data_IF_787716251964
#
_entry.id   IF_787716251964
#
_cell.length_a   1.000
_cell.length_b   1.000
_cell.length_c   1.000
_cell.angle_alpha   90.00
_cell.angle_beta   90.00
_cell.angle_gamma   90.00
#
_symmetry.space_group_name_H-M   'P 1'
#
loop_
_entity.id
_entity.type
_entity.pdbx_description
1 polymer ?
#
# COMPACT_ATOMS: atom_id res chain seq x y z
N UNK A 1 -0.71 4.90 -4.31
CA UNK A 1 -1.18 3.16 -4.05
C UNK A 1 -2.20 2.84 -4.83
N UNK A 2 -3.61 3.18 -4.07
CA UNK A 2 -4.36 2.88 -5.51
C UNK A 2 -4.48 3.08 -7.20
N UNK A 3 -3.97 4.23 -7.50
CA UNK A 3 -3.23 4.44 -8.62
C UNK A 3 -2.55 3.23 -9.17
N UNK A 4 -1.35 2.92 -8.33
CA UNK A 4 -0.30 1.88 -8.60
C UNK A 4 -1.13 0.46 -8.91
N UNK A 5 -2.03 -0.25 -7.68
CA UNK A 5 -2.88 -1.15 -7.51
C UNK A 5 -3.16 -0.99 -9.30
N UNK A 6 -3.99 -0.63 -9.35
CA UNK A 6 -4.91 -0.01 -10.77
C UNK A 6 -4.11 -0.60 -11.79
N UNK A 7 -3.00 0.24 -12.13
CA UNK A 7 -1.98 0.50 -13.11
C UNK A 7 -1.54 -1.70 -13.27
N UNK A 8 -1.01 -1.97 -12.58
CA UNK A 8 -0.41 -3.42 -12.02
C UNK A 8 -1.62 -4.67 -12.28
N UNK A 9 -2.74 -4.29 -11.82
CA UNK A 9 -3.75 -5.55 -12.26
C UNK A 9 -4.55 -4.96 -13.60
N UNK A 10 -4.75 -3.59 -13.57
CA UNK A 10 -5.87 -2.98 -14.56
C UNK A 10 -4.88 -3.45 -16.19
N UNK A 11 -3.85 -2.98 -16.13
CA UNK A 11 -2.49 -3.04 -17.24
C UNK A 11 -2.00 -3.72 -17.70
N UNK A 12 -0.85 -4.10 -16.50
CA UNK A 12 0.55 -5.21 -16.26
C UNK A 12 -0.22 -6.84 -16.72
N UNK A 13 -1.16 -7.04 -15.62
CA UNK A 13 -1.62 -8.47 -15.44
C UNK A 13 -3.10 -8.41 -16.03
N UNK A 14 -3.32 -7.70 -16.31
CA UNK A 14 -5.60 -7.71 -16.65
C UNK A 14 -5.92 -8.56 -15.98
N UNK A 15 -5.86 -8.65 -14.97
CA UNK A 15 -6.32 -9.81 -13.77
C UNK A 15 -7.81 -9.31 -13.60
N UNK A 16 -8.27 -8.41 -13.41
CA UNK A 16 -9.98 -8.03 -13.49
C UNK A 16 -10.76 -9.17 -14.31
N UNK A 17 -10.37 -8.87 -15.56
CA UNK A 17 -11.10 -10.00 -16.09
C UNK A 17 -11.53 -11.33 -15.46
N UNK A 18 -10.88 -11.81 -14.00
CA UNK A 18 -11.65 -12.81 -13.77
C UNK A 18 -12.02 -12.73 -12.09
N UNK A 19 -12.24 -11.41 -11.95
CA UNK A 19 -12.96 -11.21 -10.56
C UNK A 19 -14.65 -11.26 -10.70
N UNK A 20 -14.89 -12.09 -9.79
CA UNK A 20 -16.09 -12.92 -9.87
C UNK A 20 -17.23 -11.74 -9.35
N UNK A 21 -16.57 -10.80 -8.53
CA UNK A 21 -17.51 -9.61 -8.49
C UNK A 21 -17.63 -8.54 -9.40
N UNK A 22 -18.73 -7.56 -9.15
CA UNK A 22 -19.05 -6.47 -10.04
C UNK A 22 -17.35 -5.77 -9.98
N UNK A 23 -16.99 -4.95 -11.19
CA UNK A 23 -15.85 -4.15 -10.84
C UNK A 23 -15.82 -3.23 -10.06
N UNK A 24 -16.89 -1.99 -10.43
CA UNK A 24 -17.42 -1.32 -9.72
C UNK A 24 -17.39 -1.46 -8.15
N UNK A 25 -18.13 -2.54 -7.70
CA UNK A 25 -17.90 -2.83 -6.49
C UNK A 25 -16.34 -3.39 -5.72
N UNK A 26 -15.48 -3.91 -6.83
CA UNK A 26 -14.39 -3.99 -6.42
C UNK A 26 -13.01 -2.78 -5.91
N UNK A 27 -14.18 -1.87 -6.96
CA UNK A 27 -13.04 -0.35 -7.23
C UNK A 27 -13.71 0.32 -6.02
N UNK A 28 -14.61 0.51 -5.69
CA UNK A 28 -14.94 1.01 -4.00
C UNK A 28 -14.29 0.39 -2.79
N UNK A 29 -14.62 -1.27 -2.36
CA UNK A 29 -13.73 -1.73 -1.54
C UNK A 29 -12.59 -1.52 -1.35
N UNK A 30 -11.42 -0.85 -3.11
CA UNK A 30 -10.24 -0.98 -2.64
C UNK A 30 -9.88 -0.03 -2.40
N UNK A 31 -10.42 1.30 -2.91
CA UNK A 31 -10.36 2.58 -2.83
C UNK A 31 -10.39 2.68 -1.11
N UNK A 32 -11.66 2.07 -0.45
CA UNK A 32 -12.12 2.14 1.18
C UNK A 32 -10.40 1.23 1.91
N UNK A 33 -10.16 0.72 1.57
CA UNK A 33 -8.79 -0.15 2.00
C UNK A 33 -7.79 0.56 2.15
N UNK A 34 -7.47 1.29 0.71
CA UNK A 34 -6.52 2.14 0.47
C UNK A 34 -6.23 3.58 1.25
N UNK A 35 -7.18 3.95 1.49
CA UNK A 35 -7.62 4.94 2.64
C UNK A 35 -6.81 4.36 3.71
N UNK A 36 -7.88 3.27 3.90
CA UNK A 36 -7.25 2.89 5.74
C UNK A 36 -5.92 2.49 5.94
N UNK A 37 -5.34 2.41 5.03
CA UNK A 37 -3.66 1.88 4.22
C UNK A 37 -3.23 3.12 4.74
N UNK A 38 -3.36 4.17 3.98
CA UNK A 38 -2.78 5.65 4.13
C UNK A 38 -2.86 6.16 5.32
N UNK A 39 -3.78 5.68 6.38
CA UNK A 39 -4.35 6.57 7.21
C UNK A 39 -2.86 5.55 8.29
N UNK A 40 -3.12 4.51 8.25
CA UNK A 40 -2.23 3.53 9.56
C UNK A 40 -0.77 4.11 8.90
N UNK A 41 -0.22 4.47 7.35
CA UNK A 41 1.22 4.41 7.60
C UNK A 41 1.71 5.71 8.11
N UNK A 42 0.68 6.86 7.88
CA UNK A 42 0.52 7.77 8.14
C UNK A 42 0.75 8.17 9.73
N UNK A 43 -0.15 7.56 10.39
CA UNK A 43 -0.21 7.24 12.12
C UNK A 43 0.60 6.56 12.91
N UNK A 44 1.28 5.42 12.11
CA UNK A 44 2.28 4.67 12.44
C UNK A 44 3.84 5.46 12.47
N UNK A 45 3.81 6.39 11.27
CA UNK A 45 5.16 7.08 10.64
C UNK A 45 4.90 8.36 11.71
N UNK A 46 3.85 8.88 12.16
CA UNK A 46 4.44 9.97 13.11
C UNK A 46 4.42 9.35 14.63
N UNK A 47 4.14 8.49 15.35
CA UNK A 47 4.01 7.94 16.41
C UNK A 47 5.58 7.01 16.58
N UNK A 48 5.99 6.85 15.59
CA UNK A 48 7.64 6.53 16.04
C UNK A 48 8.35 7.74 16.23
N UNK A 49 8.92 7.60 17.13
CA UNK A 49 10.06 8.61 17.89
C UNK A 49 11.28 8.80 17.02
N UNK A 50 11.73 8.58 16.21
CA UNK A 50 13.06 8.59 15.30
C UNK A 50 13.18 9.98 14.53
N UNK A 51 13.27 11.29 14.80
CA UNK A 51 14.07 12.64 14.35
C UNK A 51 13.20 12.83 13.24
N UNK A 52 13.45 14.09 12.80
CA UNK A 52 12.61 14.89 11.74
C UNK A 52 11.96 14.34 10.28
N UNK A 53 12.74 12.54 9.73
CA UNK A 53 12.81 12.45 8.48
C UNK A 53 11.37 11.52 8.53
N UNK A 54 10.07 12.22 8.17
CA UNK A 54 9.00 11.93 7.97
C UNK A 54 8.90 10.96 6.67
N UNK A 55 9.59 11.61 5.82
CA UNK A 55 9.56 10.66 4.50
C UNK A 55 10.25 8.92 4.27
N UNK A 56 11.19 9.66 5.23
CA UNK A 56 11.83 7.84 4.98
C UNK A 56 11.22 7.35 6.16
N UNK A 57 10.49 7.20 7.23
CA UNK A 57 9.84 6.72 7.72
C UNK A 57 8.81 6.24 7.22
N UNK A 58 7.49 7.41 6.42
CA UNK A 58 6.49 6.84 5.67
C UNK A 58 7.03 5.83 4.63
N UNK A 59 8.00 6.11 3.53
CA UNK A 59 8.60 4.89 2.79
C UNK A 59 8.76 3.54 3.62
N UNK A 60 9.28 3.43 5.02
CA UNK A 60 10.00 2.50 5.49
C UNK A 60 8.51 1.92 5.85
N UNK A 61 7.95 2.39 6.63
CA UNK A 61 6.17 2.12 7.10
C UNK A 61 5.51 1.53 5.88
N UNK A 62 5.51 1.66 4.67
CA UNK A 62 5.05 1.65 3.82
C UNK A 62 5.61 0.44 3.33
N UNK A 63 6.79 0.40 3.01
CA UNK A 63 7.49 -1.10 2.31
C UNK A 63 7.06 -2.13 3.77
N UNK A 64 7.02 -1.97 5.14
CA UNK A 64 6.95 -2.89 6.00
C UNK A 64 5.06 -3.77 6.11
N UNK A 65 4.57 -2.27 5.98
CA UNK A 65 2.94 -2.82 5.97
C UNK A 65 2.74 -3.12 4.53
N UNK A 66 3.11 -3.04 3.38
CA UNK A 66 2.61 -4.22 1.67
C UNK A 66 3.43 -5.38 1.62
N UNK A 67 4.69 -5.81 2.93
CA UNK A 67 4.81 -7.15 3.53
C UNK A 67 3.58 -7.60 3.87
N UNK A 68 3.22 -7.41 4.89
CA UNK A 68 1.93 -7.83 5.43
C UNK A 68 1.01 -7.91 5.06
N UNK A 69 0.75 -7.00 4.52
CA UNK A 69 -0.62 -7.08 3.17
C UNK A 69 -0.38 -8.45 2.36
N UNK A 70 0.54 -8.88 1.67
CA UNK A 70 0.94 -9.30 0.84
C UNK A 70 0.58 -10.88 1.47
N UNK A 71 1.51 -10.66 2.56
CA UNK A 71 1.37 -12.16 3.24
C UNK A 71 0.19 -12.60 4.06
N UNK A 72 -0.94 -12.00 4.14
CA UNK A 72 -2.07 -12.16 4.45
C UNK A 72 -3.02 -12.61 3.44
N UNK A 73 -2.96 -11.98 2.06
CA UNK A 73 -3.64 -12.35 1.22
C UNK A 73 -2.79 -13.71 0.66
N UNK A 74 -1.68 -13.60 0.48
CA UNK A 74 -0.66 -15.04 0.38
C UNK A 74 -1.48 -16.16 1.16
N UNK A 75 -1.63 -15.98 2.42
CA UNK A 75 -2.08 -16.85 3.63
C UNK A 75 -3.50 -17.17 2.91
N UNK A 76 -4.49 -16.13 3.02
CA UNK A 76 -5.96 -16.45 2.58
C UNK A 76 -6.02 -17.29 1.36
N UNK A 77 -5.10 -17.69 0.41
CA UNK A 77 -5.43 -17.70 -0.75
C UNK A 77 -5.62 -16.95 -2.14
N UNK A 78 -5.54 -15.76 -1.84
CA UNK A 78 -5.92 -14.62 -2.35
C UNK A 78 -4.87 -14.42 -3.54
N UNK A 79 -5.07 -15.10 -4.49
CA UNK A 79 -4.03 -15.14 -5.85
C UNK A 79 -5.12 -14.95 -6.83
N UNK A 80 -4.36 -13.79 -7.72
CA UNK A 80 -5.20 -13.83 -8.89
C UNK A 80 -4.62 -14.87 -10.60
N UNK A 81 -3.70 -16.05 -9.77
CA UNK A 81 -3.47 -16.97 -10.67
C UNK A 81 -3.37 -18.20 -10.87
N UNK A 82 -4.09 -18.98 -11.64
CA UNK A 82 -4.50 -21.01 -11.18
C UNK A 82 -3.38 -21.27 -11.91
N UNK A 83 -1.82 -20.80 -11.58
CA UNK A 83 -0.59 -22.23 -11.45
C UNK A 83 0.44 -21.27 -10.84
N UNK A 84 0.52 -21.22 -9.68
CA UNK A 84 1.16 -20.10 -9.13
C UNK A 84 2.42 -20.54 -9.25
N UNK A 85 3.29 -20.19 -10.07
CA UNK A 85 4.93 -20.41 -10.28
C UNK A 85 5.14 -19.09 -9.52
N UNK A 86 6.73 -19.58 -8.34
CA UNK A 86 7.43 -19.00 -7.50
C UNK A 86 7.56 -17.52 -8.36
N UNK A 87 8.06 -17.28 -9.31
CA UNK A 87 8.47 -15.79 -10.54
C UNK A 87 7.51 -14.76 -9.99
N UNK A 88 6.02 -15.30 -9.88
CA UNK A 88 4.52 -14.63 -9.95
C UNK A 88 4.47 -14.02 -8.88
N UNK A 89 4.62 -14.91 -7.28
CA UNK A 89 4.94 -14.18 -6.04
C UNK A 89 5.22 -13.61 -5.73
N UNK A 90 7.02 -13.64 -6.46
CA UNK A 90 7.96 -13.12 -6.14
C UNK A 90 7.99 -11.66 -6.48
N UNK A 91 7.28 -11.44 -7.43
CA UNK A 91 7.08 -10.58 -8.31
C UNK A 91 6.10 -9.52 -7.88
N UNK A 92 4.94 -10.28 -7.28
CA UNK A 92 3.34 -9.76 -6.98
C UNK A 92 3.89 -9.31 -5.31
N UNK A 93 4.41 -9.90 -4.79
CA UNK A 93 5.15 -9.58 -3.54
C UNK A 93 6.07 -8.37 -3.48
N UNK A 94 7.45 -8.26 -4.55
CA UNK A 94 8.24 -6.83 -4.47
C UNK A 94 7.30 -5.61 -4.72
N UNK A 95 6.06 -6.16 -6.13
CA UNK A 95 5.32 -4.99 -6.36
C UNK A 95 4.21 -4.47 -5.04
N UNK A 96 3.86 -5.33 -4.16
CA UNK A 96 3.23 -4.64 -2.95
C UNK A 96 3.95 -3.73 -1.94
N UNK A 97 4.94 -4.56 -1.77
CA UNK A 97 6.42 -3.44 -0.91
C UNK A 97 6.12 -2.43 -1.51
N UNK A 98 7.02 -1.83 -3.21
CA UNK A 98 7.16 -0.94 -4.03
C UNK A 98 5.96 -0.28 -3.71
N UNK A 99 4.49 -0.26 -4.01
CA UNK A 99 3.55 0.33 -3.82
C UNK A 99 3.03 0.75 -2.93
N UNK A 100 2.99 -0.24 -1.79
CA UNK A 100 3.03 1.02 -0.52
C UNK A 100 4.34 1.88 0.27
N UNK A 101 4.92 1.92 -0.41
CA UNK A 101 6.13 2.39 0.31
C UNK A 101 6.49 3.68 -1.06
N UNK A 102 5.62 3.50 -2.23
CA UNK A 102 5.82 4.66 -2.98
C UNK A 102 4.44 5.40 -2.25
N UNK A 103 3.36 5.14 -1.68
CA UNK A 103 2.75 5.23 -0.90
C UNK A 103 2.63 6.24 0.57
N UNK A 104 3.80 5.66 1.58
CA UNK A 104 3.89 6.59 2.60
C UNK A 104 5.31 7.03 2.14
N UNK A 105 5.69 7.31 0.70
CA UNK A 105 6.80 8.51 0.44
C UNK A 105 5.94 9.63 0.30
N UNK A 106 4.38 9.27 0.10
CA UNK A 106 4.02 10.56 -0.64
C UNK A 106 3.03 10.91 0.69
N UNK A 107 2.65 10.00 1.09
CA UNK A 107 2.16 10.70 3.00
C UNK A 107 3.13 11.50 3.63
N UNK A 108 4.58 10.86 3.21
CA UNK A 108 5.96 11.75 4.28
C UNK A 108 6.24 12.92 3.69
N UNK A 109 5.76 13.10 2.27
CA UNK A 109 5.93 14.29 1.45
C UNK A 109 4.99 15.40 2.10
N UNK A 110 3.57 15.07 1.64
CA UNK A 110 2.73 15.87 1.59
C UNK A 110 2.46 16.29 3.56
N UNK A 111 2.64 15.75 4.21
CA UNK A 111 3.10 16.14 5.69
C UNK A 111 4.32 16.94 6.01
N UNK A 112 5.73 16.79 5.09
CA UNK A 112 6.48 17.88 5.02
C UNK A 112 6.16 18.99 4.65
N UNK A 113 5.09 19.38 3.02
CA UNK A 113 4.36 20.51 2.73
C UNK A 113 3.80 20.77 4.04
N UNK A 114 3.04 20.52 4.25
CA UNK A 114 1.96 20.57 5.37
C UNK A 114 1.85 19.94 6.75
N UNK A 115 3.29 21.03 7.41
CA UNK A 115 2.93 20.72 8.74
C UNK A 115 2.12 20.93 9.76
N UNK A 116 1.21 20.04 9.82
CA UNK A 116 0.00 20.14 10.81
C UNK A 116 0.77 20.60 11.92
N UNK A 117 1.03 21.62 12.76
CA UNK A 117 1.52 22.25 13.91
C UNK A 117 1.03 21.28 15.38
N UNK A 118 1.78 20.71 15.48
CA UNK A 118 1.27 19.94 16.95
C UNK A 118 1.29 20.74 17.95
N UNK A 119 0.79 21.38 18.90
CA UNK A 119 0.88 22.38 20.14
C UNK A 119 1.92 21.78 20.92
N UNK A 120 2.37 20.79 20.99
CA UNK A 120 3.18 19.73 21.87
C UNK A 120 4.82 19.71 21.72
N UNK A 121 5.31 21.07 21.19
CA UNK A 121 6.46 21.22 21.80
C UNK A 121 6.52 23.16 22.18
N UNK A 122 6.20 23.42 23.79
CA UNK A 122 6.32 24.22 24.13
C UNK A 122 7.10 24.13 26.02
#
# INVERSE_FOLDING_TARGET
>A
MYVLNYAWHGFVLNDYMRLSIPLETYFVMASIVYLVIGLVITTVSTFINTGKHLIRKGTLVGVAIGFFIYLIAFVLGVSFHSNSQMEHIAIDFAWQMAEQGAGGFLCGFVFRLFPIHSPATA
#
